data_IF_893645914563
#
_entry.id   IF_893645914563
#
_cell.length_a   1.000
_cell.length_b   1.000
_cell.length_c   1.000
_cell.angle_alpha   90.00
_cell.angle_beta   90.00
_cell.angle_gamma   90.00
#
_symmetry.space_group_name_H-M   'P 1'
#
loop_
_entity.id
_entity.type
_entity.pdbx_description
1 polymer ?
#
# COMPACT_ATOMS: atom_id res chain seq x y z
N UNK A 1 -21.37 8.86 12.14
CA UNK A 1 -21.43 8.84 10.66
C UNK A 1 -20.07 9.00 10.78
N UNK A 2 -18.64 8.95 10.47
CA UNK A 2 -17.66 9.42 9.90
C UNK A 2 -17.87 10.72 9.29
N UNK A 3 -17.85 12.05 10.06
CA UNK A 3 -17.81 13.34 9.10
C UNK A 3 -17.16 12.96 7.82
N UNK A 4 -17.67 13.55 6.85
CA UNK A 4 -16.69 13.34 5.34
C UNK A 4 -15.86 14.20 5.10
N UNK A 5 -14.78 14.13 5.61
CA UNK A 5 -13.70 14.70 5.25
C UNK A 5 -12.42 13.13 4.86
N UNK A 6 -12.44 13.50 3.34
CA UNK A 6 -11.51 12.44 2.23
C UNK A 6 -10.05 12.32 3.09
N UNK A 7 -10.15 10.90 3.50
CA UNK A 7 -8.86 10.80 3.96
C UNK A 7 -7.67 11.01 3.23
N UNK A 8 -7.72 11.30 2.39
CA UNK A 8 -6.81 11.42 1.28
C UNK A 8 -6.41 13.09 0.98
N UNK A 9 -7.15 13.92 1.25
CA UNK A 9 -7.26 15.49 2.05
C UNK A 9 -6.19 15.85 3.23
N UNK A 10 -6.29 14.71 4.33
CA UNK A 10 -5.40 15.07 5.31
C UNK A 10 -3.33 14.40 5.65
N UNK A 11 -3.77 13.83 3.79
CA UNK A 11 -2.40 13.49 3.53
C UNK A 11 -1.34 13.97 2.91
N UNK A 12 0.29 13.91 3.35
CA UNK A 12 0.97 14.89 2.84
C UNK A 12 1.57 14.23 1.63
N UNK A 13 1.88 12.82 2.06
CA UNK A 13 2.29 12.38 0.94
C UNK A 13 1.97 10.71 0.41
N UNK A 14 1.93 10.56 -0.61
CA UNK A 14 1.21 9.54 -1.53
C UNK A 14 1.93 8.41 -2.04
N UNK A 15 2.02 7.00 -1.26
CA UNK A 15 3.11 6.44 -1.67
C UNK A 15 2.03 5.21 -2.73
N UNK A 16 2.87 5.25 -4.15
CA UNK A 16 2.21 3.72 -4.71
C UNK A 16 3.16 2.50 -4.51
N UNK A 17 2.38 1.37 -4.10
CA UNK A 17 2.81 0.37 -4.30
C UNK A 17 3.37 -0.31 -3.37
N UNK A 18 2.74 -1.31 -2.44
CA UNK A 18 3.07 -2.06 -0.83
C UNK A 18 4.19 -3.12 -1.32
N UNK A 19 4.97 -2.74 -2.06
CA UNK A 19 6.09 -3.60 -2.04
C UNK A 19 7.12 -3.46 -0.96
N UNK A 20 8.15 -4.22 -0.83
CA UNK A 20 9.15 -4.25 -0.21
C UNK A 20 9.81 -2.64 0.23
N UNK A 21 10.28 -1.87 -0.95
CA UNK A 21 10.15 -0.05 -0.88
C UNK A 21 9.44 0.17 -0.39
N UNK A 22 8.14 0.51 -1.19
CA UNK A 22 7.36 1.03 -0.58
C UNK A 22 6.84 1.26 0.69
N UNK A 23 6.69 0.11 1.63
CA UNK A 23 6.44 -0.06 2.79
C UNK A 23 7.62 0.37 3.31
N UNK A 24 8.79 0.34 3.19
CA UNK A 24 9.74 0.45 4.18
C UNK A 24 9.90 1.92 4.11
N UNK A 25 9.38 2.92 2.81
CA UNK A 25 9.00 4.32 2.76
C UNK A 25 8.16 4.64 3.45
N UNK A 26 7.56 4.11 3.19
CA UNK A 26 5.55 4.82 4.05
C UNK A 26 6.54 4.73 5.87
N UNK A 27 7.16 4.02 5.99
CA UNK A 27 7.26 3.69 7.42
C UNK A 27 8.39 4.50 7.95
N UNK A 28 9.12 4.66 6.80
CA UNK A 28 10.22 5.64 7.75
C UNK A 28 9.62 7.38 7.28
N UNK A 29 8.29 7.53 6.58
CA UNK A 29 7.84 8.73 6.35
C UNK A 29 6.77 9.04 7.61
N UNK A 30 5.86 7.74 8.26
CA UNK A 30 5.44 7.57 9.17
C UNK A 30 6.06 7.88 10.95
N UNK A 31 7.14 7.13 10.83
CA UNK A 31 8.26 7.77 11.57
C UNK A 31 8.98 9.38 11.97
N UNK A 32 8.60 9.59 10.66
CA UNK A 32 9.21 11.12 10.75
C UNK A 32 8.17 12.12 10.60
N UNK A 33 6.81 11.36 11.08
CA UNK A 33 5.84 12.33 11.84
C UNK A 33 4.72 12.90 10.28
N UNK A 34 5.02 12.31 9.25
CA UNK A 34 4.61 12.77 7.73
C UNK A 34 2.93 11.85 7.97
N UNK A 35 2.08 12.68 7.66
CA UNK A 35 0.59 11.75 7.34
C UNK A 35 1.17 11.46 5.98
N UNK A 36 1.23 9.79 5.96
CA UNK A 36 0.82 9.21 4.41
C UNK A 36 -0.07 7.76 3.65
N UNK A 37 -0.42 8.24 2.99
CA UNK A 37 -1.44 7.29 2.15
C UNK A 37 -0.43 5.88 1.90
N UNK A 38 -0.45 5.02 1.69
CA UNK A 38 -0.12 3.70 0.99
C UNK A 38 -0.78 3.20 0.15
N UNK A 39 -0.89 3.06 -1.24
CA UNK A 39 -2.07 2.19 -2.03
C UNK A 39 -1.56 1.23 -3.06
N UNK A 40 -1.66 0.08 -3.00
CA UNK A 40 -1.27 -1.54 -3.39
C UNK A 40 -2.65 -1.44 -4.80
N UNK A 41 -1.72 -1.30 -6.05
CA UNK A 41 -2.67 -2.10 -6.88
C UNK A 41 -3.46 -3.58 -6.86
N UNK A 42 -2.76 -4.40 -6.10
CA UNK A 42 -3.36 -5.89 -6.30
C UNK A 42 -3.95 -5.58 -4.39
N UNK A 43 -5.18 -6.41 -4.50
CA UNK A 43 -5.78 -7.12 -3.28
C UNK A 43 -4.85 -7.62 -1.49
N UNK A 44 -3.41 -7.34 -2.47
CA UNK A 44 -2.64 -7.92 -1.29
C UNK A 44 -1.49 -7.24 -1.14
N UNK A 45 -1.03 -7.05 0.12
CA UNK A 45 0.91 -6.45 -0.09
C UNK A 45 2.07 -7.71 -0.29
N UNK A 46 2.92 -6.82 -0.13
CA UNK A 46 4.05 -7.62 -0.34
C UNK A 46 4.85 -7.41 -1.62
N UNK A 47 4.48 -6.88 -2.91
CA UNK A 47 4.39 -6.48 -4.16
C UNK A 47 4.98 -7.72 -5.33
N UNK A 48 6.27 -7.63 -5.74
CA UNK A 48 7.03 -9.03 -5.98
C UNK A 48 7.92 -10.05 -4.68
N UNK A 49 7.63 -9.46 -3.47
CA UNK A 49 7.56 -10.55 -2.25
C UNK A 49 6.67 -11.05 -2.08
N UNK A 50 6.40 -12.68 -2.88
CA UNK A 50 5.46 -13.25 -2.94
C UNK A 50 5.40 -14.87 -2.80
N UNK A 51 5.03 -15.49 -1.44
CA UNK A 51 4.81 -16.72 -1.40
C UNK A 51 3.80 -17.02 -1.97
N UNK A 52 3.42 -18.12 -2.95
CA UNK A 52 2.68 -18.64 -3.71
C UNK A 52 1.66 -19.94 -2.40
N UNK A 53 0.76 -18.97 -1.79
CA UNK A 53 0.10 -19.99 -0.92
C UNK A 53 -0.90 -20.69 -2.35
N UNK A 54 -1.46 -21.74 -1.97
CA UNK A 54 -2.37 -22.97 -2.76
C UNK A 54 -3.38 -22.20 -3.22
N UNK A 55 -4.02 -21.39 -3.04
CA UNK A 55 -4.55 -20.71 -3.71
C UNK A 55 -4.67 -19.54 -4.58
N UNK A 56 -3.56 -18.79 -4.67
CA UNK A 56 -2.74 -18.04 -6.08
C UNK A 56 -2.96 -18.62 -7.07
N UNK A 57 -3.99 -18.69 -7.47
CA UNK A 57 -4.85 -18.92 -9.40
C UNK A 57 -3.65 -17.25 -9.81
N UNK A 58 -2.33 -17.95 -10.51
CA UNK A 58 -1.59 -17.20 -11.45
C UNK A 58 -2.83 -16.31 -12.50
N UNK A 59 -2.60 -15.16 -12.74
CA UNK A 59 -3.65 -14.24 -12.97
C UNK A 59 -3.49 -15.32 -15.12
N UNK A 60 -3.90 -15.91 -15.43
CA UNK A 60 -4.07 -16.28 -16.81
C UNK A 60 -4.06 -15.03 -17.47
N UNK A 61 -2.72 -14.55 -18.20
CA UNK A 61 -2.50 -13.35 -19.24
C UNK A 61 -3.26 -14.04 -20.36
N UNK A 62 -4.01 -13.61 -20.93
CA UNK A 62 -4.58 -14.03 -22.08
C UNK A 62 -3.48 -13.50 -23.39
#
# INVERSE_FOLDING_TARGET
MPDGKNPLQEVEVLVLGAGLAGSVATYRLQQAGCRVALIEARARVGGACTQPTTGQKGSMRN
#
